data_IF_074427593785
#
_entry.id   IF_074427593785
#
_cell.length_a   1.000
_cell.length_b   1.000
_cell.length_c   1.000
_cell.angle_alpha   90.00
_cell.angle_beta   90.00
_cell.angle_gamma   90.00
#
_symmetry.space_group_name_H-M   'P 1'
#
loop_
_entity.id
_entity.type
_entity.pdbx_description
1 polymer ?
#
# COMPACT_ATOMS: atom_id res chain seq x y z
N UNK A 1 38.24 -28.36 10.48
CA UNK A 1 36.75 -27.48 10.42
C UNK A 1 36.80 -26.74 9.12
N UNK A 2 35.75 -26.63 8.20
CA UNK A 2 35.45 -26.29 7.08
C UNK A 2 35.74 -24.96 6.85
N UNK A 3 36.51 -24.70 6.34
CA UNK A 3 37.25 -22.96 5.95
C UNK A 3 35.81 -22.50 4.62
N UNK A 4 34.92 -23.22 4.36
CA UNK A 4 33.58 -22.20 3.99
C UNK A 4 32.66 -21.96 4.80
N UNK A 5 32.71 -22.31 6.34
CA UNK A 5 31.64 -21.45 7.07
C UNK A 5 32.26 -20.36 7.56
N UNK A 6 33.54 -20.04 7.78
CA UNK A 6 34.33 -18.93 8.28
C UNK A 6 34.03 -17.66 7.87
N UNK A 7 33.76 -18.01 6.17
CA UNK A 7 33.59 -16.73 5.02
C UNK A 7 31.67 -16.63 5.24
N UNK A 8 31.18 -17.11 5.90
CA UNK A 8 29.67 -16.99 6.52
C UNK A 8 29.42 -15.88 7.73
N UNK A 9 30.45 -15.53 8.65
CA UNK A 9 30.97 -15.07 9.54
C UNK A 9 30.51 -13.68 9.66
N UNK A 10 31.49 -12.74 8.56
CA UNK A 10 31.15 -11.46 7.99
C UNK A 10 30.26 -11.00 8.02
N UNK A 11 29.18 -11.60 7.05
CA UNK A 11 27.81 -11.69 6.41
C UNK A 11 26.67 -11.67 7.36
N UNK A 12 26.97 -12.62 8.23
CA UNK A 12 25.92 -12.90 9.35
C UNK A 12 26.06 -11.53 10.30
N UNK A 13 27.29 -11.11 11.00
CA UNK A 13 27.17 -10.20 11.13
C UNK A 13 26.81 -8.31 11.01
N UNK A 14 27.12 -8.76 9.87
CA UNK A 14 26.46 -7.23 8.29
C UNK A 14 24.82 -7.88 8.57
N UNK A 15 24.62 -8.56 8.29
CA UNK A 15 22.94 -8.51 8.40
C UNK A 15 22.49 -8.34 9.81
N UNK A 16 22.95 -9.11 10.91
CA UNK A 16 22.61 -8.91 12.33
C UNK A 16 22.64 -7.64 12.69
N UNK A 17 23.52 -6.94 12.05
CA UNK A 17 23.71 -5.45 12.23
C UNK A 17 22.75 -4.41 11.44
N UNK A 18 22.46 -4.90 10.38
CA UNK A 18 21.51 -3.91 9.27
C UNK A 18 19.86 -4.17 9.83
N UNK A 19 20.08 -5.35 10.58
CA UNK A 19 18.97 -5.60 11.32
C UNK A 19 18.58 -5.10 12.41
N UNK A 20 19.23 -4.63 13.39
CA UNK A 20 19.66 -3.98 14.40
C UNK A 20 19.06 -2.64 14.84
N UNK A 21 20.10 -1.88 13.03
CA UNK A 21 19.85 -0.72 12.74
C UNK A 21 18.06 -0.03 11.82
N UNK A 22 17.91 -1.39 11.17
CA UNK A 22 16.49 -1.23 11.00
C UNK A 22 15.47 -1.15 12.02
N UNK A 23 15.32 -2.02 12.94
CA UNK A 23 14.80 -2.49 14.22
C UNK A 23 14.72 -1.16 15.16
N UNK A 24 15.58 -0.39 15.46
CA UNK A 24 16.06 0.52 16.46
C UNK A 24 15.11 1.97 16.05
N UNK A 25 14.76 2.34 15.13
CA UNK A 25 13.23 3.19 14.95
C UNK A 25 12.20 2.74 15.68
N UNK A 26 11.94 1.76 15.61
CA UNK A 26 10.66 1.11 16.13
C UNK A 26 10.82 0.83 17.46
N UNK A 27 11.57 0.47 18.01
CA UNK A 27 11.97 0.38 19.11
C UNK A 27 12.08 1.76 19.65
N UNK A 28 12.37 2.65 19.29
CA UNK A 28 12.30 4.07 19.82
C UNK A 28 11.08 4.82 19.90
N UNK A 29 9.97 4.20 19.00
CA UNK A 29 9.12 4.88 18.23
C UNK A 29 8.02 4.40 19.45
N UNK A 30 7.89 2.83 19.80
CA UNK A 30 7.64 2.02 20.68
C UNK A 30 7.51 2.61 22.91
N UNK A 31 9.14 2.94 23.07
CA UNK A 31 9.26 3.73 23.85
C UNK A 31 9.12 5.16 23.84
N UNK A 32 8.91 5.55 23.19
CA UNK A 32 8.45 7.61 22.76
C UNK A 32 6.78 7.40 23.12
N UNK A 33 6.11 6.75 22.68
CA UNK A 33 4.57 6.61 22.62
C UNK A 33 4.35 6.39 24.15
N UNK A 34 4.96 6.10 24.86
CA UNK A 34 4.66 5.56 26.33
C UNK A 34 5.43 6.72 27.53
N UNK A 35 5.80 7.62 26.70
CA UNK A 35 6.33 8.86 27.54
C UNK A 35 6.06 10.18 27.22
N UNK A 36 5.66 11.06 28.36
CA UNK A 36 5.59 12.51 27.94
C UNK A 36 6.19 13.19 27.10
N UNK A 37 5.87 14.67 26.40
CA UNK A 37 6.35 14.87 25.56
C UNK A 37 7.67 15.76 25.70
N UNK A 38 7.81 16.09 27.23
CA UNK A 38 9.11 16.33 27.91
C UNK A 38 9.76 15.49 27.82
N UNK A 39 9.75 14.17 27.41
CA UNK A 39 10.72 13.06 28.09
C UNK A 39 11.19 12.40 26.74
N UNK A 40 10.60 12.21 25.78
CA UNK A 40 10.88 11.94 24.42
C UNK A 40 11.83 12.43 23.91
N UNK A 41 12.64 13.64 23.83
CA UNK A 41 14.01 14.14 23.58
C UNK A 41 14.91 13.81 24.76
N UNK A 42 14.91 13.61 25.85
CA UNK A 42 15.62 13.81 27.12
C UNK A 42 16.88 13.05 26.63
N UNK A 43 18.07 13.73 26.99
CA UNK A 43 19.66 12.85 26.65
C UNK A 43 19.90 12.21 28.62
N UNK A 44 20.51 11.38 28.82
CA UNK A 44 20.51 9.91 27.84
C UNK A 44 19.15 9.46 27.73
N UNK A 45 18.85 8.80 26.52
CA UNK A 45 17.47 8.68 26.01
C UNK A 45 16.66 7.34 26.92
N UNK A 46 15.39 7.43 27.58
CA UNK A 46 15.13 6.37 28.37
C UNK A 46 14.77 5.30 27.32
N UNK A 47 15.51 4.31 27.49
CA UNK A 47 15.30 2.71 27.17
C UNK A 47 14.48 1.85 27.87
N UNK A 48 13.51 2.52 28.70
CA UNK A 48 12.59 1.49 28.80
C UNK A 48 10.73 2.33 28.85
N UNK A 49 9.76 1.73 28.81
CA UNK A 49 8.37 1.71 28.77
C UNK A 49 8.28 2.81 29.71
N UNK A 50 7.71 4.13 29.25
CA UNK A 50 6.56 5.12 30.60
C UNK A 50 5.26 4.09 30.68
N UNK A 51 4.34 5.07 31.57
CA UNK A 51 3.07 5.18 31.94
C UNK A 51 1.91 5.77 31.23
N UNK A 52 2.16 6.36 30.11
CA UNK A 52 1.64 7.42 29.34
C UNK A 52 1.09 7.06 28.10
N UNK A 53 1.37 6.27 28.24
CA UNK A 53 0.41 5.45 26.38
C UNK A 53 -1.15 5.98 26.17
N UNK A 54 -1.83 5.56 27.37
CA UNK A 54 -3.47 5.76 27.94
C UNK A 54 -3.30 6.87 27.53
N UNK A 55 -2.81 8.12 28.30
CA UNK A 55 -3.23 9.57 27.93
C UNK A 55 -2.47 9.74 26.53
N UNK A 56 -1.50 9.31 25.79
CA UNK A 56 -1.18 9.87 24.33
C UNK A 56 -2.10 9.37 23.39
N UNK A 57 -2.48 8.09 23.79
CA UNK A 57 -4.02 7.94 22.94
C UNK A 57 -5.31 8.58 23.18
N UNK A 58 -5.63 8.99 24.07
CA UNK A 58 -6.76 9.39 24.74
C UNK A 58 -6.56 11.32 24.06
N UNK A 59 -5.17 11.99 24.13
CA UNK A 59 -5.00 13.00 23.74
C UNK A 59 -4.76 12.98 22.05
N UNK A 60 -4.90 11.87 21.01
CA UNK A 60 -4.74 11.96 19.95
C UNK A 60 -5.82 11.73 19.58
N UNK A 61 -7.36 10.96 20.16
CA UNK A 61 -8.18 10.54 19.63
C UNK A 61 -9.00 12.12 19.66
N UNK A 62 -8.92 12.56 21.17
CA UNK A 62 -9.28 14.07 21.41
C UNK A 62 -9.42 14.82 19.96
N UNK A 63 -8.05 15.04 18.92
CA UNK A 63 -7.51 15.97 18.13
C UNK A 63 -7.97 15.44 16.88
N UNK A 64 -8.20 13.81 16.52
CA UNK A 64 -8.34 13.39 15.28
C UNK A 64 -9.38 12.80 14.50
N UNK A 65 -9.89 12.09 16.07
CA UNK A 65 -11.12 11.09 15.87
C UNK A 65 -10.67 9.43 15.61
N UNK A 66 -9.78 9.20 16.24
CA UNK A 66 -8.75 7.71 16.01
C UNK A 66 -9.49 7.12 15.04
N UNK A 67 -10.58 6.65 15.09
CA UNK A 67 -11.54 5.51 15.15
C UNK A 67 -12.41 5.80 13.72
N UNK A 68 -12.78 7.07 13.28
CA UNK A 68 -13.72 7.74 12.09
C UNK A 68 -12.26 7.72 11.07
N UNK A 69 -11.25 8.62 11.39
CA UNK A 69 -9.86 8.40 10.56
C UNK A 69 -9.27 7.13 9.76
N UNK A 70 -9.22 6.15 11.31
CA UNK A 70 -8.80 4.55 10.89
C UNK A 70 -10.04 4.13 9.70
N UNK A 71 -11.35 4.12 10.11
CA UNK A 71 -12.32 3.86 9.44
C UNK A 71 -12.08 4.42 7.67
N UNK A 72 -11.82 5.51 7.62
CA UNK A 72 -11.92 6.36 6.02
C UNK A 72 -10.73 5.64 5.38
N UNK A 73 -9.47 5.59 6.08
CA UNK A 73 -8.71 5.64 5.68
C UNK A 73 -8.52 3.92 5.43
N UNK A 74 -8.92 3.14 6.09
CA UNK A 74 -9.59 1.24 5.47
C UNK A 74 -10.15 1.43 4.19
N UNK A 75 -11.52 1.85 4.43
CA UNK A 75 -12.64 2.08 3.49
C UNK A 75 -11.98 2.65 2.20
N UNK A 76 -10.83 3.63 2.36
CA UNK A 76 -10.33 4.12 0.62
C UNK A 76 -9.60 3.23 0.47
N UNK A 77 -8.57 2.85 0.86
CA UNK A 77 -7.83 1.86 0.60
C UNK A 77 -8.15 0.54 -0.01
N UNK A 78 -9.04 0.07 1.25
CA UNK A 78 -9.51 -1.94 0.56
C UNK A 78 -10.53 -1.24 -0.47
N UNK A 79 -11.50 -0.34 -0.57
CA UNK A 79 -11.94 -0.43 -1.66
C UNK A 79 -11.38 -0.12 -3.15
N UNK A 80 -10.42 0.89 -3.11
CA UNK A 80 -9.54 1.02 -3.99
C UNK A 80 -8.92 -0.22 -4.55
N UNK A 81 -8.15 -0.73 -3.44
CA UNK A 81 -7.27 -2.03 -3.78
C UNK A 81 -8.05 -3.04 -4.78
N UNK A 82 -9.29 -3.15 -3.91
CA UNK A 82 -10.38 -4.16 -4.94
C UNK A 82 -10.66 -3.91 -6.13
N UNK A 83 -10.99 -2.51 -6.34
CA UNK A 83 -11.35 -1.89 -7.49
C UNK A 83 -10.48 -1.78 -8.55
N UNK A 84 -8.87 -1.55 -8.04
CA UNK A 84 -8.21 -1.30 -9.15
C UNK A 84 -7.40 -3.25 -9.40
N UNK A 85 -7.61 -3.80 -8.29
CA UNK A 85 -7.74 -5.59 -8.70
C UNK A 85 -7.86 -6.18 -9.79
N UNK A 86 -9.22 -5.47 -9.72
CA UNK A 86 -10.28 -5.79 -10.44
C UNK A 86 -10.25 -5.22 -12.27
N UNK A 87 -9.71 -4.02 -11.89
CA UNK A 87 -9.33 -3.70 -13.67
C UNK A 87 -8.09 -4.05 -13.90
N UNK A 88 -6.68 -4.20 -13.17
CA UNK A 88 -5.77 -4.93 -13.34
C UNK A 88 -6.10 -6.26 -13.74
N UNK A 89 -6.37 -6.69 -13.48
CA UNK A 89 -6.92 -8.56 -13.99
C UNK A 89 -7.30 -8.11 -15.61
N UNK A 90 -9.22 -7.29 -15.60
CA UNK A 90 -9.43 -7.78 -16.38
C UNK A 90 -9.15 -7.07 -17.53
N UNK A 91 -7.88 -5.81 -17.40
CA UNK A 91 -6.92 -5.26 -18.67
C UNK A 91 -5.69 -6.26 -18.65
N UNK A 92 -5.41 -6.53 -17.63
CA UNK A 92 -3.98 -7.70 -18.48
C UNK A 92 -4.55 -8.55 -18.71
N UNK A 93 -5.37 -8.90 -18.46
CA UNK A 93 -6.34 -10.23 -19.10
C UNK A 93 -6.33 -10.07 -20.63
N UNK A 94 -7.23 -9.12 -21.24
CA UNK A 94 -7.69 -8.76 -22.24
C UNK A 94 -5.98 -8.63 -22.87
N UNK A 95 -5.06 -7.47 -22.39
CA UNK A 95 -3.97 -7.36 -23.44
C UNK A 95 -2.93 -8.55 -23.08
N UNK A 96 -3.15 -9.47 -22.70
CA UNK A 96 -2.36 -11.03 -22.25
C UNK A 96 -2.86 -12.26 -23.41
N UNK A 97 -4.14 -12.30 -23.53
CA UNK A 97 -4.81 -13.39 -24.05
C UNK A 97 -5.71 -12.78 -25.14
N UNK A 98 -6.30 -11.78 -25.11
CA UNK A 98 -6.98 -11.44 -26.64
C UNK A 98 -6.23 -10.55 -27.60
N UNK A 99 -6.81 -10.70 -29.11
CA UNK A 99 -6.04 -10.13 -29.84
C UNK A 99 -7.40 -9.37 -30.41
N UNK A 100 -7.13 -8.05 -30.60
CA UNK A 100 -8.20 -6.95 -31.10
C UNK A 100 -6.89 -5.84 -31.75
N UNK A 101 -7.52 -5.24 -32.13
CA UNK A 101 -6.59 -4.13 -33.62
C UNK A 101 -6.45 -2.95 -32.16
N UNK A 102 -4.89 -2.37 -32.72
CA UNK A 102 -4.66 -1.55 -31.81
C UNK A 102 -3.83 -2.18 -30.29
N UNK A 103 -4.04 -3.37 -30.14
CA UNK A 103 -3.38 -3.85 -28.61
C UNK A 103 -2.34 -3.46 -28.75
N UNK A 104 -1.03 -3.48 -28.89
CA UNK A 104 0.35 -2.64 -29.22
C UNK A 104 0.39 -1.27 -29.15
N UNK A 105 -0.68 -0.92 -29.73
CA UNK A 105 -0.49 0.46 -29.07
C UNK A 105 -1.15 1.49 -28.02
N UNK A 106 -2.22 0.86 -27.73
CA UNK A 106 -3.26 1.09 -26.45
C UNK A 106 -1.81 0.88 -25.03
N UNK A 107 -1.50 -0.95 -25.36
CA UNK A 107 -0.31 -1.06 -24.27
C UNK A 107 0.51 0.16 -24.06
N UNK A 108 1.30 0.56 -25.45
CA UNK A 108 2.30 1.45 -25.28
C UNK A 108 2.22 3.09 -24.56
N UNK A 109 0.97 3.59 -24.95
CA UNK A 109 0.78 4.32 -24.65
C UNK A 109 0.19 4.67 -22.77
N UNK A 110 -0.35 3.11 -22.43
CA UNK A 110 -0.53 3.01 -21.29
C UNK A 110 1.04 2.78 -20.28
N UNK A 111 1.99 2.27 -21.04
CA UNK A 111 3.39 2.35 -20.39
C UNK A 111 3.52 3.86 -20.20
N UNK A 112 3.56 4.27 -21.35
CA UNK A 112 3.82 6.16 -21.12
C UNK A 112 3.79 7.10 -19.91
N UNK A 113 2.50 6.68 -19.73
CA UNK A 113 1.97 7.33 -18.69
C UNK A 113 2.58 6.97 -17.22
N UNK A 114 3.72 5.92 -17.20
CA UNK A 114 4.33 5.71 -16.11
C UNK A 114 5.58 6.70 -15.70
N UNK A 115 5.88 6.87 -17.37
CA UNK A 115 6.82 8.22 -16.74
C UNK A 115 6.21 9.24 -16.55
N UNK A 116 4.95 9.80 -16.33
CA UNK A 116 4.57 10.77 -16.09
C UNK A 116 4.13 11.19 -14.60
N UNK A 117 5.34 11.80 -14.06
CA UNK A 117 4.92 11.83 -12.17
C UNK A 117 3.81 12.15 -12.03
N UNK A 118 3.20 12.05 -10.94
CA UNK A 118 1.60 11.80 -10.65
C UNK A 118 2.21 13.61 -9.97
N UNK A 119 2.20 14.29 -9.41
CA UNK A 119 2.42 15.67 -9.35
C UNK A 119 2.14 16.41 -10.28
N UNK A 120 2.41 16.12 -11.23
CA UNK A 120 2.14 16.76 -12.57
C UNK A 120 0.69 16.66 -12.98
N UNK A 121 -0.04 15.51 -12.59
CA UNK A 121 -1.53 14.78 -12.83
C UNK A 121 -2.53 15.99 -12.09
N UNK A 122 -1.89 16.47 -10.91
CA UNK A 122 -2.94 17.22 -9.94
C UNK A 122 -3.59 17.94 -10.00
N UNK A 123 -3.01 19.02 -10.81
CA UNK A 123 -3.85 20.07 -10.90
C UNK A 123 -4.92 19.55 -12.04
N UNK A 124 -4.62 18.81 -13.07
CA UNK A 124 -6.01 18.71 -14.15
C UNK A 124 -6.88 17.70 -13.46
N UNK A 125 -6.08 16.99 -11.67
CA UNK A 125 -7.35 16.29 -11.31
C UNK A 125 -8.21 16.80 -10.47
N UNK A 126 -7.55 17.57 -9.93
CA UNK A 126 -8.54 18.53 -8.86
C UNK A 126 -9.61 19.30 -10.01
N UNK A 127 -9.20 19.79 -10.91
CA UNK A 127 -10.21 20.38 -11.99
C UNK A 127 -11.14 19.60 -12.43
N UNK A 128 -11.23 18.80 -12.51
CA UNK A 128 -11.64 17.04 -13.15
C UNK A 128 -12.92 16.87 -12.10
N UNK A 129 -12.45 16.79 -10.61
CA UNK A 129 -13.15 16.48 -9.26
C UNK A 129 -14.04 17.62 -8.98
N UNK A 130 -13.40 18.72 -9.34
CA UNK A 130 -13.92 19.75 -8.98
C UNK A 130 -15.64 20.07 -9.77
N UNK A 131 -15.51 19.82 -11.26
CA UNK A 131 -16.07 19.78 -12.37
C UNK A 131 -17.60 18.38 -12.15
N UNK A 132 -17.02 17.61 -11.70
CA UNK A 132 -17.87 16.38 -11.36
C UNK A 132 -18.25 16.71 -9.95
N UNK A 133 -18.43 18.05 -8.80
CA UNK A 133 -18.72 17.63 -7.72
C UNK A 133 -18.17 16.79 -6.72
N UNK A 134 -17.13 16.14 -6.97
CA UNK A 134 -16.78 15.00 -5.85
C UNK A 134 -16.02 15.37 -4.83
N UNK A 135 -15.09 16.68 -4.76
CA UNK A 135 -14.54 16.98 -3.91
C UNK A 135 -15.15 16.82 -2.50
N UNK A 136 -14.28 16.65 -1.75
CA UNK A 136 -14.84 16.09 -0.31
C UNK A 136 -15.74 15.15 -0.15
N UNK A 137 -15.44 14.52 -0.54
CA UNK A 137 -15.95 12.71 -0.68
C UNK A 137 -14.99 11.86 -1.16
N UNK A 138 -15.67 10.78 -0.41
CA UNK A 138 -14.46 9.06 -0.90
C UNK A 138 -14.15 9.19 -2.19
N UNK A 139 -15.25 8.97 -3.21
CA UNK A 139 -14.98 8.89 -4.50
C UNK A 139 -13.99 9.88 -5.05
N UNK A 140 -13.92 10.77 -4.86
CA UNK A 140 -12.66 11.63 -5.27
C UNK A 140 -11.32 11.07 -4.75
N UNK A 141 -11.22 9.99 -3.82
CA UNK A 141 -10.10 9.47 -3.47
C UNK A 141 -9.94 8.34 -4.44
N UNK A 142 -11.27 7.40 -3.94
CA UNK A 142 -11.05 5.84 -4.76
C UNK A 142 -11.40 5.75 -6.48
N UNK A 143 -11.96 6.63 -6.91
CA UNK A 143 -12.13 6.61 -8.33
C UNK A 143 -10.92 6.88 -9.08
N UNK A 144 -9.79 7.87 -9.05
CA UNK A 144 -8.86 7.86 -9.96
C UNK A 144 -8.08 7.17 -9.33
N UNK A 145 -7.70 6.34 -8.26
CA UNK A 145 -6.78 5.54 -8.00
C UNK A 145 -7.25 3.68 -8.56
N UNK A 146 -8.44 3.79 -8.86
CA UNK A 146 -9.00 2.06 -10.06
C UNK A 146 -7.57 1.72 -10.95
N UNK A 147 -7.76 2.85 -11.88
CA UNK A 147 -6.86 2.28 -12.91
C UNK A 147 -4.94 2.84 -12.51
N UNK A 148 -4.21 1.73 -12.28
CA UNK A 148 -2.84 1.86 -12.15
C UNK A 148 -2.37 1.03 -13.00
N UNK A 149 -1.20 2.18 -13.75
CA UNK A 149 -1.12 1.32 -15.04
C UNK A 149 0.23 0.27 -15.18
N UNK A 150 1.32 0.67 -13.70
CA UNK A 150 2.01 -0.85 -13.31
C UNK A 150 1.56 -1.61 -12.74
N UNK A 151 -0.14 -2.07 -12.23
CA UNK A 151 -0.62 -2.92 -12.08
C UNK A 151 -1.14 -3.68 -13.33
N UNK A 152 -1.66 -2.76 -14.14
CA UNK A 152 -1.71 -3.49 -15.27
C UNK A 152 -0.79 -4.06 -16.39
N UNK A 153 0.47 -3.60 -16.04
CA UNK A 153 1.70 -4.45 -16.94
C UNK A 153 2.24 -5.37 -15.87
N UNK A 154 1.90 -5.26 -14.80
CA UNK A 154 2.30 -6.61 -14.10
C UNK A 154 1.40 -7.63 -14.02
N UNK A 155 0.00 -7.44 -14.40
CA UNK A 155 -0.78 -8.65 -14.36
C UNK A 155 -1.17 -8.89 -15.65
N UNK A 156 -0.29 -8.38 -17.16
CA UNK A 156 -0.38 -8.86 -18.15
C UNK A 156 1.02 -9.31 -18.30
N UNK A 157 1.86 -8.51 -17.63
CA UNK A 157 3.27 -9.55 -17.95
C UNK A 157 3.66 -11.21 -17.02
N UNK A 158 2.66 -11.21 -15.92
CA UNK A 158 2.45 -12.85 -15.27
C UNK A 158 1.38 -13.44 -16.29
N UNK A 159 -0.19 -12.65 -16.78
CA UNK A 159 -0.88 -13.39 -17.54
C UNK A 159 -0.52 -14.17 -18.99
N UNK A 160 0.70 -13.45 -19.40
CA UNK A 160 1.44 -13.82 -20.49
C UNK A 160 2.03 -15.14 -20.70
N UNK A 161 2.52 -15.28 -18.79
CA UNK A 161 3.51 -16.47 -18.95
C UNK A 161 2.56 -17.86 -18.38
N UNK A 162 1.21 -17.67 -18.32
CA UNK A 162 0.23 -18.87 -18.44
C UNK A 162 -0.15 -19.87 -20.17
N UNK A 163 0.37 -20.97 -19.72
CA UNK A 163 -0.21 -21.31 -21.19
C UNK A 163 -1.58 -21.53 -21.97
N UNK A 164 -1.88 -21.05 -22.95
CA UNK A 164 -2.88 -20.89 -23.52
C UNK A 164 -3.65 -22.38 -23.31
N UNK A 165 -3.34 -23.35 -23.76
CA UNK A 165 -3.89 -24.70 -23.69
C UNK A 165 -4.92 -24.66 -22.52
N UNK A 166 -4.49 -24.60 -20.93
CA UNK A 166 -5.07 -24.08 -19.89
C UNK A 166 -6.74 -23.57 -19.86
N UNK A 167 -5.98 -22.44 -21.21
CA UNK A 167 -7.98 -21.89 -20.99
C UNK A 167 -8.79 -22.70 -22.12
N UNK A 168 -8.01 -23.29 -22.90
CA UNK A 168 -8.59 -24.01 -24.13
C UNK A 168 -9.45 -25.25 -23.79
N UNK A 169 -8.63 -25.59 -22.93
CA UNK A 169 -9.43 -26.67 -22.44
C UNK A 169 -10.78 -26.60 -21.50
N UNK A 170 -11.17 -25.34 -20.56
CA UNK A 170 -11.83 -24.58 -19.89
C UNK A 170 -13.29 -24.27 -21.28
N UNK A 171 -12.71 -23.51 -22.47
CA UNK A 171 -13.40 -23.34 -23.25
C UNK A 171 -14.30 -24.79 -23.78
N UNK A 172 -13.48 -25.97 -24.02
CA UNK A 172 -13.80 -27.10 -24.59
C UNK A 172 -14.56 -27.57 -22.95
N UNK A 173 -14.50 -27.50 -22.19
CA UNK A 173 -15.95 -27.87 -21.63
C UNK A 173 -16.96 -26.85 -21.43
N UNK A 174 -16.76 -25.79 -22.09
CA UNK A 174 -18.45 -25.58 -21.98
C UNK A 174 -18.17 -23.74 -21.68
N UNK A 175 -17.07 -23.74 -21.10
CA UNK A 175 -17.05 -22.13 -20.05
C UNK A 175 -16.67 -20.83 -20.84
N UNK A 176 -17.67 -19.82 -20.68
CA UNK A 176 -17.16 -19.09 -21.21
C UNK A 176 -16.45 -18.11 -20.72
N UNK A 177 -15.80 -17.09 -21.22
CA UNK A 177 -14.58 -16.60 -20.71
C UNK A 177 -14.67 -15.59 -19.20
N UNK A 178 -15.67 -15.19 -19.17
CA UNK A 178 -15.90 -14.91 -17.25
C UNK A 178 -15.57 -15.71 -16.72
N UNK A 179 -16.42 -17.08 -17.26
CA UNK A 179 -16.29 -18.77 -16.08
C UNK A 179 -14.97 -18.43 -16.09
N UNK A 180 -14.01 -18.53 -17.41
CA UNK A 180 -12.46 -19.07 -16.77
C UNK A 180 -11.19 -18.18 -16.47
N UNK A 181 -12.09 -16.80 -16.71
CA UNK A 181 -11.43 -15.93 -15.94
C UNK A 181 -11.82 -15.99 -14.20
N UNK A 182 -12.90 -16.29 -13.43
CA UNK A 182 -13.23 -15.99 -12.37
C UNK A 182 -12.53 -17.52 -11.78
N UNK A 183 -12.88 -18.94 -12.46
CA UNK A 183 -12.99 -20.31 -12.18
C UNK A 183 -11.11 -21.05 -12.27
N UNK A 184 -10.80 -20.41 -13.42
CA UNK A 184 -9.74 -20.97 -14.04
C UNK A 184 -8.35 -19.96 -13.32
N UNK A 185 -8.55 -18.52 -14.26
CA UNK A 185 -7.09 -17.65 -14.21
C UNK A 185 -7.21 -17.26 -12.53
N UNK A 186 -7.82 -16.54 -12.07
CA UNK A 186 -7.78 -16.16 -10.58
C UNK A 186 -7.29 -16.89 -9.46
N UNK A 187 -7.96 -18.29 -9.43
CA UNK A 187 -7.02 -19.73 -8.53
C UNK A 187 -5.53 -19.71 -8.94
N UNK A 188 -5.28 -19.86 -10.41
CA UNK A 188 -3.70 -19.92 -10.70
C UNK A 188 -2.76 -18.32 -10.25
N UNK A 189 -3.71 -17.16 -10.60
CA UNK A 189 -2.90 -16.10 -10.45
C UNK A 189 -2.56 -15.20 -8.42
N UNK A 190 -3.57 -16.26 -8.15
CA UNK A 190 -3.53 -15.77 -6.46
C UNK A 190 -2.66 -15.65 -6.17
N UNK A 191 -1.07 -15.77 -6.34
CA UNK A 191 0.32 -15.39 -5.84
C UNK A 191 0.57 -14.08 -6.11
N UNK A 192 0.11 -13.68 -7.45
CA UNK A 192 0.33 -12.67 -8.09
C UNK A 192 -0.60 -11.49 -7.56
N UNK A 193 -1.58 -11.46 -7.48
CA UNK A 193 -3.04 -11.02 -7.24
C UNK A 193 -2.66 -10.69 -5.73
N UNK A 194 -2.30 -11.35 -4.71
CA UNK A 194 -2.10 -11.08 -3.46
C UNK A 194 -0.39 -10.57 -3.28
N UNK A 195 0.26 -10.38 -4.03
CA UNK A 195 1.64 -9.67 -4.39
C UNK A 195 0.96 -8.03 -4.80
N UNK A 196 0.52 -8.26 -5.52
CA UNK A 196 -0.11 -6.31 -6.30
C UNK A 196 -0.90 -6.19 -5.26
N UNK A 197 -2.11 -6.89 -4.64
CA UNK A 197 -2.93 -6.05 -3.30
C UNK A 197 -2.77 -5.70 -2.23
N UNK A 198 -1.03 -6.26 -1.71
CA UNK A 198 -0.41 -5.10 -0.78
C UNK A 198 0.20 -4.32 -1.33
N UNK A 199 0.65 -4.07 -2.76
CA UNK A 199 1.26 -2.68 -3.23
C UNK A 199 -0.03 -1.66 -3.62
N UNK A 200 -1.33 -2.42 -4.14
CA UNK A 200 -1.83 -1.30 -4.08
C UNK A 200 -2.58 -0.97 -2.87
N UNK A 201 -2.51 -1.54 -2.01
CA UNK A 201 -3.02 -1.58 -0.49
C UNK A 201 -2.07 -0.18 0.25
N UNK A 202 -0.87 -0.79 0.42
CA UNK A 202 0.09 -0.01 0.82
C UNK A 202 0.39 2.04 -0.11
N UNK A 203 0.06 1.62 -1.56
CA UNK A 203 0.12 2.82 -2.33
C UNK A 203 -1.40 3.44 -1.45
N UNK A 204 -2.40 2.99 -1.44
CA UNK A 204 -3.44 4.01 -1.29
C UNK A 204 -3.68 4.54 0.39
N UNK A 205 -3.25 3.65 1.14
CA UNK A 205 -2.86 3.82 2.96
C UNK A 205 -2.32 4.46 2.83
N UNK A 206 -0.80 4.76 2.31
CA UNK A 206 0.11 6.01 2.39
C UNK A 206 -0.05 7.22 1.51
N UNK A 207 -1.35 7.26 0.72
CA UNK A 207 -1.52 8.51 0.25
C UNK A 207 -2.02 9.76 0.90
N UNK A 208 -1.12 10.83 0.67
CA UNK A 208 -1.05 12.00 1.45
C UNK A 208 -1.55 13.08 0.90
N UNK A 209 -0.85 13.82 -0.15
CA UNK A 209 -0.60 14.73 -1.42
C UNK A 209 -2.07 14.69 -1.86
N UNK A 210 -2.54 13.60 -2.46
CA UNK A 210 -3.83 13.59 -3.18
C UNK A 210 -5.02 13.82 -1.37
N UNK A 211 -4.98 12.90 -1.01
CA UNK A 211 -6.17 13.47 0.37
C UNK A 211 -6.23 14.72 0.90
N UNK A 212 -4.95 15.40 0.75
CA UNK A 212 -4.91 16.70 1.67
C UNK A 212 -5.23 17.97 0.51
N UNK A 213 -5.28 16.97 -0.61
CA UNK A 213 -6.05 18.93 -1.84
C UNK A 213 -7.24 18.31 -1.98
N UNK A 214 -7.88 17.09 -1.89
CA UNK A 214 -8.96 16.90 -2.23
C UNK A 214 -10.33 16.52 -1.27
N UNK A 215 -9.93 16.53 -0.09
CA UNK A 215 -10.85 16.99 1.29
C UNK A 215 -10.64 18.04 2.19
N UNK A 216 -11.89 18.23 2.62
CA UNK A 216 -11.71 19.70 3.42
C UNK A 216 -12.56 19.56 4.89
N UNK A 217 -13.15 18.79 4.95
CA UNK A 217 -14.12 18.51 6.11
C UNK A 217 -13.29 17.67 6.86
N UNK A 218 -12.92 17.71 8.14
CA UNK A 218 -12.04 17.03 8.85
C UNK A 218 -12.44 15.43 9.38
N UNK A 219 -13.66 15.06 8.93
CA UNK A 219 -14.58 14.26 9.13
C UNK A 219 -14.18 13.41 7.50
N UNK A 220 -13.81 13.73 6.70
CA UNK A 220 -13.16 13.01 5.67
C UNK A 220 -11.64 12.52 5.42
N UNK A 221 -11.36 13.04 6.95
CA UNK A 221 -9.99 12.78 6.69
C UNK A 221 -9.14 11.63 6.77
N UNK A 222 -8.36 11.53 5.83
CA UNK A 222 -7.46 9.76 5.94
C UNK A 222 -6.36 10.13 7.28
N UNK A 223 -5.65 8.91 7.72
CA UNK A 223 -4.82 8.99 8.35
C UNK A 223 -3.91 9.70 8.07
N UNK A 224 -3.01 9.70 7.07
CA UNK A 224 -1.88 10.31 6.76
C UNK A 224 -2.45 12.24 6.83
N UNK A 225 -3.55 12.52 6.54
CA UNK A 225 -4.04 13.69 6.39
C UNK A 225 -4.22 14.52 7.69
N UNK A 226 -5.45 13.50 8.50
CA UNK A 226 -5.41 13.49 10.34
C UNK A 226 -3.93 13.81 11.25
N UNK A 227 -3.24 12.86 10.91
CA UNK A 227 -1.94 13.28 11.16
C UNK A 227 -0.93 14.54 10.50
N UNK A 228 -1.32 15.20 9.86
CA UNK A 228 -0.13 16.15 9.10
C UNK A 228 -1.43 17.30 10.13
N UNK A 229 -2.40 17.43 10.13
CA UNK A 229 -3.16 18.40 10.83
C UNK A 229 -2.46 18.89 12.48
N UNK A 230 -1.93 17.59 13.15
CA UNK A 230 -1.54 17.60 14.65
C UNK A 230 -0.27 18.76 14.60
N UNK A 231 0.82 18.77 13.45
CA UNK A 231 1.81 19.55 13.68
C UNK A 231 1.56 21.12 13.57
N UNK A 232 0.43 21.67 12.99
CA UNK A 232 0.09 23.03 12.07
C UNK A 232 -0.96 23.79 13.46
N UNK A 233 -1.88 22.89 14.19
CA UNK A 233 -3.16 23.69 15.09
C UNK A 233 -2.97 24.18 16.19
N UNK A 234 -1.52 23.75 17.31
CA UNK A 234 -1.10 24.80 18.47
C UNK A 234 0.32 24.91 18.86
N UNK A 235 0.05 26.04 19.71
CA UNK A 235 1.42 26.63 19.75
C UNK A 235 2.40 25.59 21.21
N UNK A 236 2.27 24.46 21.06
CA UNK A 236 3.01 23.20 21.62
C UNK A 236 2.80 22.70 20.71
N UNK A 237 3.74 21.34 20.18
CA UNK A 237 3.51 20.02 19.34
C UNK A 237 3.34 19.11 20.28
N UNK A 238 2.24 18.21 20.11
CA UNK A 238 2.17 17.40 20.63
C UNK A 238 2.78 16.02 20.44
N UNK A 239 4.05 15.97 21.01
CA UNK A 239 4.93 14.50 19.94
C UNK A 239 4.21 13.28 20.36
N UNK A 240 3.41 12.92 21.73
CA UNK A 240 2.85 11.75 22.51
C UNK A 240 2.38 11.88 21.45
N UNK A 241 0.75 12.54 21.38
CA UNK A 241 0.03 12.08 20.03
C UNK A 241 0.80 12.12 18.68
N UNK A 242 1.36 12.73 18.14
CA UNK A 242 2.35 12.55 16.60
C UNK A 242 2.47 11.14 16.51
N UNK A 243 3.64 10.94 17.43
CA UNK A 243 4.23 9.57 17.56
C UNK A 243 3.22 8.59 17.93
N UNK A 244 2.12 8.52 18.47
CA UNK A 244 1.23 7.75 19.20
C UNK A 244 0.26 7.22 17.43
N UNK A 245 -0.47 8.14 16.78
CA UNK A 245 -0.69 8.12 15.48
C UNK A 245 0.43 7.46 14.38
N UNK A 246 1.58 8.14 14.83
CA UNK A 246 2.68 7.23 13.68
C UNK A 246 3.02 5.89 14.14
N UNK A 247 3.18 5.18 15.26
CA UNK A 247 2.58 3.84 15.56
C UNK A 247 1.73 3.39 15.03
N UNK A 248 0.67 3.74 15.23
CA UNK A 248 -0.80 3.20 14.93
C UNK A 248 -1.08 3.19 13.12
N UNK A 249 -0.16 4.55 12.30
CA UNK A 249 -0.59 3.63 11.06
C UNK A 249 0.62 2.89 10.50
N UNK A 250 1.10 2.62 11.47
CA UNK A 250 2.42 1.26 10.72
C UNK A 250 2.02 0.20 11.04
N UNK A 251 0.39 -0.04 12.06
CA UNK A 251 0.21 -1.67 12.55
C UNK A 251 -0.73 -2.21 11.38
N UNK A 252 -1.56 -1.68 10.46
CA UNK A 252 -2.29 -2.50 9.62
C UNK A 252 -1.63 -3.06 8.33
N UNK A 253 -0.49 -2.01 8.07
CA UNK A 253 0.69 -2.33 7.34
C UNK A 253 1.37 -4.10 7.29
N UNK A 254 1.61 -3.89 8.88
CA UNK A 254 2.38 -4.84 9.54
C UNK A 254 1.89 -6.41 9.84
N UNK A 255 0.27 -6.22 9.99
CA UNK A 255 -0.56 -6.86 9.89
C UNK A 255 -1.08 -7.60 8.95
N UNK A 256 -1.19 -6.64 7.63
CA UNK A 256 -1.01 -7.06 5.75
C UNK A 256 -0.24 -7.50 5.84
N UNK A 257 0.75 -7.11 5.92
CA UNK A 257 2.54 -7.95 5.42
C UNK A 257 2.58 -9.29 6.00
N UNK A 258 2.17 -9.43 7.50
CA UNK A 258 2.25 -11.09 8.26
C UNK A 258 1.21 -11.77 7.56
N UNK A 259 -0.06 -11.66 7.37
CA UNK A 259 -0.95 -12.32 6.79
C UNK A 259 -0.06 -12.72 5.41
N UNK A 260 -0.07 -11.77 4.24
CA UNK A 260 0.23 -11.79 3.25
C UNK A 260 1.64 -12.61 2.97
N UNK A 261 2.94 -12.38 3.51
CA UNK A 261 4.06 -12.66 3.61
C UNK A 261 4.16 -13.67 2.90
N UNK A 262 3.48 -15.20 2.92
CA UNK A 262 3.61 -16.27 2.43
C UNK A 262 3.26 -15.98 0.96
N UNK A 263 2.38 -15.45 0.71
CA UNK A 263 2.19 -15.62 -0.71
C UNK A 263 3.12 -14.22 -1.67
N UNK A 264 3.90 -13.40 -0.83
CA UNK A 264 4.62 -12.31 -1.16
C UNK A 264 5.94 -12.62 -1.65
N UNK A 265 6.21 -13.75 -0.94
CA UNK A 265 7.78 -14.73 -0.85
C UNK A 265 7.73 -15.49 -1.88
N UNK A 266 6.53 -16.51 -2.01
CA UNK A 266 6.42 -17.05 -3.52
C UNK A 266 6.35 -16.86 -4.24
N UNK A 267 5.67 -15.87 -4.58
CA UNK A 267 6.00 -14.54 -5.57
C UNK A 267 6.99 -13.90 -5.82
N UNK A 268 8.04 -13.63 -5.57
CA UNK A 268 8.76 -13.02 -5.48
C UNK A 268 10.14 -13.87 -5.66
N UNK A 269 10.06 -15.14 -5.11
CA UNK A 269 11.56 -16.66 -5.43
C UNK A 269 11.07 -17.09 -6.55
N UNK A 270 9.39 -17.35 -7.01
CA UNK A 270 9.41 -17.76 -8.80
C UNK A 270 9.96 -16.82 -9.81
N UNK A 271 10.49 -15.53 -9.81
CA UNK A 271 11.22 -14.85 -10.42
C UNK A 271 12.35 -15.08 -10.16
N UNK A 272 13.28 -15.39 -9.65
CA UNK A 272 14.41 -15.48 -8.88
C UNK A 272 15.20 -16.95 -9.34
N UNK A 273 14.25 -17.82 -9.41
CA UNK A 273 15.00 -19.06 -9.81
C UNK A 273 14.74 -19.57 -11.22
N UNK A 274 14.68 -18.27 -12.25
CA UNK A 274 14.71 -18.33 -13.85
C UNK A 274 15.92 -17.84 -14.17
N UNK A 275 16.90 -17.54 -13.57
CA UNK A 275 18.59 -17.27 -13.85
C UNK A 275 19.58 -18.74 -13.24
#
# INVERSE_FOLDING_TARGET
MNLKKLRGWPLTFLLAAVTGLSVGPFYWLIMAITRKDTEIFDWPPKLLPGGHFGDNLHRLDQKVGLLRVLGNTLLVAGVQTLGALVVALLAGYAFAKFRFRGRTLLFGLLLSTLVVPEQVMLVPLFKMMMSFGLLDSYQALILPGLCVPFAIFLMRQSLSSLPDELLDAARVDGAGEFRVLWSVVVPVMRPVLAALSIFLFLGSWNQFVWPLIALRSPEMHTLPVALATLHGNQSTTDYGAILSGTALSTLPMMVLFLVLQRQFISGLLAGATKG
#
